data_IF_792358155183
#
_entry.id   IF_792358155183
#
_cell.length_a   1.000
_cell.length_b   1.000
_cell.length_c   1.000
_cell.angle_alpha   90.00
_cell.angle_beta   90.00
_cell.angle_gamma   90.00
#
_symmetry.space_group_name_H-M   'P 1'
#
loop_
_entity.id
_entity.type
_entity.pdbx_description
1 polymer ?
#
# COMPACT_ATOMS: atom_id res chain seq x y z
N UNK A 1 -27.36 -11.27 13.01
CA UNK A 1 -27.03 -12.19 12.10
C UNK A 1 -26.25 -11.75 10.71
N UNK A 2 -25.33 -12.08 10.64
CA UNK A 2 -24.71 -12.30 9.15
C UNK A 2 -22.56 -12.59 9.54
N UNK A 3 -22.51 -13.79 9.49
CA UNK A 3 -20.76 -14.12 9.90
C UNK A 3 -20.31 -15.12 8.62
N UNK A 4 -21.35 -15.67 7.81
CA UNK A 4 -21.15 -16.55 7.05
C UNK A 4 -20.39 -16.13 5.23
N UNK A 5 -20.44 -15.02 5.14
CA UNK A 5 -19.53 -14.50 4.10
C UNK A 5 -18.10 -14.19 3.76
N UNK A 6 -17.61 -13.44 4.91
CA UNK A 6 -16.35 -13.02 4.32
C UNK A 6 -15.32 -14.21 3.84
N UNK A 7 -15.56 -15.42 4.44
CA UNK A 7 -14.46 -16.29 4.45
C UNK A 7 -15.19 -16.85 2.55
N UNK A 8 -15.68 -16.48 2.20
CA UNK A 8 -16.12 -16.79 0.73
C UNK A 8 -15.59 -16.54 -0.24
N UNK A 9 -14.79 -15.18 0.24
CA UNK A 9 -13.85 -14.44 -1.02
C UNK A 9 -12.62 -15.23 -1.36
N UNK A 10 -12.46 -15.67 -0.44
CA UNK A 10 -10.68 -16.56 -0.29
C UNK A 10 -10.71 -17.45 -0.78
N UNK A 11 -11.63 -17.70 -1.81
CA UNK A 11 -11.47 -19.22 -2.62
C UNK A 11 -10.72 -19.11 -4.03
N UNK A 12 -9.97 -19.92 -4.78
CA UNK A 12 -9.25 -19.85 -5.42
C UNK A 12 -9.22 -20.59 -6.74
N UNK A 13 -9.05 -20.13 -8.10
CA UNK A 13 -9.58 -20.72 -9.43
C UNK A 13 -8.15 -21.22 -9.22
N UNK A 14 -8.25 -22.60 -9.91
CA UNK A 14 -6.98 -23.27 -10.50
C UNK A 14 -5.75 -22.75 -11.48
N UNK A 15 -4.38 -22.96 -11.10
CA UNK A 15 -3.49 -23.03 -12.00
C UNK A 15 -3.53 -23.50 -13.06
N UNK A 16 -3.15 -22.62 -13.93
CA UNK A 16 -3.01 -23.38 -15.50
C UNK A 16 -1.71 -23.17 -15.86
N UNK A 17 -0.53 -24.07 -16.10
CA UNK A 17 0.77 -23.83 -16.72
C UNK A 17 1.50 -23.49 -18.16
N UNK A 18 2.03 -22.77 -18.08
CA UNK A 18 2.37 -22.94 -19.59
C UNK A 18 3.93 -22.57 -19.87
N UNK A 19 4.76 -22.47 -20.46
CA UNK A 19 6.39 -22.70 -20.92
C UNK A 19 6.65 -22.28 -22.35
N UNK A 20 8.14 -22.07 -22.44
CA UNK A 20 8.04 -20.83 -23.45
C UNK A 20 8.69 -21.03 -24.69
N UNK A 21 8.49 -20.29 -25.95
CA UNK A 21 8.43 -20.80 -27.18
C UNK A 21 10.20 -19.74 -27.79
N UNK A 22 10.56 -20.49 -28.14
CA UNK A 22 12.10 -19.53 -29.00
C UNK A 22 11.95 -18.33 -29.50
N UNK A 23 13.89 -18.11 -29.00
CA UNK A 23 13.81 -17.15 -30.22
C UNK A 23 14.64 -17.89 -31.15
N UNK A 24 14.78 -16.91 -32.47
CA UNK A 24 15.84 -17.32 -33.75
C UNK A 24 17.43 -15.88 -33.92
N UNK A 25 18.39 -16.75 -34.64
CA UNK A 25 19.22 -15.57 -35.03
C UNK A 25 20.07 -15.48 -36.90
N UNK A 26 20.21 -15.12 -37.12
CA UNK A 26 21.34 -13.30 -37.08
C UNK A 26 21.00 -12.89 -38.55
N UNK A 27 22.21 -12.11 -38.91
CA UNK A 27 23.21 -10.67 -38.32
C UNK A 27 23.25 -9.40 -39.60
N UNK A 28 23.45 -8.86 -39.16
CA UNK A 28 23.78 -7.58 -39.63
C UNK A 28 25.13 -7.19 -39.39
N UNK A 29 26.05 -6.45 -40.31
CA UNK A 29 27.67 -6.10 -40.82
C UNK A 29 27.59 -4.74 -41.56
N UNK A 30 28.50 -3.51 -41.23
CA UNK A 30 29.31 -2.76 -42.19
C UNK A 30 29.78 -2.20 -41.03
N UNK A 31 31.27 -0.74 -41.98
CA UNK A 31 32.84 -0.88 -41.27
C UNK A 31 32.52 0.44 -42.06
N UNK A 32 32.98 1.51 -41.59
CA UNK A 32 34.04 2.62 -42.18
C UNK A 32 33.19 4.02 -41.55
N UNK A 33 33.92 5.24 -41.49
CA UNK A 33 35.61 5.49 -41.19
C UNK A 33 35.56 6.76 -40.64
N UNK A 34 36.96 7.60 -39.50
CA UNK A 34 36.95 8.35 -39.30
C UNK A 34 36.69 9.46 -38.72
N UNK A 35 37.64 10.36 -37.72
CA UNK A 35 37.71 11.32 -37.26
C UNK A 35 36.50 11.89 -36.85
N UNK A 36 36.09 12.68 -35.84
CA UNK A 36 37.12 12.77 -34.44
C UNK A 36 37.19 14.28 -34.50
N UNK A 37 36.38 14.59 -33.26
CA UNK A 37 36.18 16.10 -32.80
C UNK A 37 36.47 15.81 -31.13
N UNK A 38 36.81 16.86 -30.46
CA UNK A 38 36.87 17.24 -29.41
C UNK A 38 35.82 17.25 -28.48
N UNK A 39 34.79 16.64 -27.85
CA UNK A 39 33.43 16.70 -27.46
C UNK A 39 33.37 17.00 -25.55
N UNK A 40 32.97 18.12 -25.13
CA UNK A 40 32.94 18.39 -23.88
C UNK A 40 33.02 17.30 -22.59
N UNK A 41 33.06 17.55 -21.17
CA UNK A 41 32.81 16.60 -20.48
C UNK A 41 31.54 16.78 -20.31
N UNK A 42 30.82 15.55 -20.20
CA UNK A 42 29.26 15.81 -20.33
C UNK A 42 29.09 15.54 -18.35
N UNK A 43 29.46 16.60 -18.16
CA UNK A 43 28.81 17.11 -16.96
C UNK A 43 27.32 17.00 -16.09
N UNK A 44 27.08 15.82 -15.21
CA UNK A 44 25.42 16.26 -15.18
C UNK A 44 24.69 14.64 -15.53
N UNK A 45 25.47 13.67 -15.87
CA UNK A 45 24.17 12.75 -16.58
C UNK A 45 23.57 12.25 -14.86
N UNK A 46 22.50 13.30 -14.51
CA UNK A 46 21.93 13.00 -13.39
C UNK A 46 20.79 11.55 -13.70
N UNK A 47 21.28 10.60 -13.25
CA UNK A 47 19.93 10.36 -13.11
C UNK A 47 18.69 10.72 -11.97
N UNK A 48 17.82 10.70 -12.95
CA UNK A 48 16.41 11.15 -12.26
C UNK A 48 16.22 9.44 -11.90
N UNK A 49 16.50 9.53 -10.46
CA UNK A 49 15.22 8.76 -9.45
C UNK A 49 14.20 9.49 -9.39
N UNK A 50 13.52 9.23 -10.41
CA UNK A 50 11.91 9.74 -10.02
C UNK A 50 11.41 8.88 -8.21
N UNK A 51 12.31 9.50 -7.44
CA UNK A 51 11.40 8.78 -5.91
C UNK A 51 10.26 9.85 -6.14
N UNK A 52 9.47 8.94 -6.57
CA UNK A 52 7.52 9.42 -6.10
C UNK A 52 7.49 9.40 -4.64
N UNK A 53 8.11 10.04 -4.00
CA UNK A 53 7.60 10.59 -2.90
C UNK A 53 6.52 10.76 -2.59
N UNK A 54 5.51 10.31 -1.26
CA UNK A 54 4.50 10.95 -1.49
C UNK A 54 4.27 11.99 -0.98
N UNK A 55 3.14 12.43 -1.72
CA UNK A 55 3.01 14.24 -2.13
C UNK A 55 2.27 14.87 -1.35
N UNK A 56 2.65 16.19 -0.53
CA UNK A 56 2.44 16.62 0.54
C UNK A 56 0.58 16.83 0.36
N UNK A 57 0.39 16.72 1.88
CA UNK A 57 -0.67 17.08 2.02
C UNK A 57 -1.29 18.41 1.64
N UNK A 58 -2.34 18.22 0.93
CA UNK A 58 -3.27 19.84 0.55
C UNK A 58 -3.49 20.75 1.75
N UNK A 59 -3.17 21.83 1.67
CA UNK A 59 -3.10 22.89 2.61
C UNK A 59 -4.75 23.31 3.04
N UNK A 60 -5.65 22.77 2.03
CA UNK A 60 -7.03 23.49 1.65
C UNK A 60 -7.79 22.62 2.61
N UNK A 61 -7.54 21.42 2.47
CA UNK A 61 -8.52 20.13 3.02
C UNK A 61 -7.39 19.20 4.03
N UNK A 62 -6.51 19.55 4.06
CA UNK A 62 -5.46 18.56 5.12
C UNK A 62 -5.08 16.94 4.96
N UNK A 63 -5.51 16.70 3.07
CA UNK A 63 -5.43 15.26 3.12
C UNK A 63 -4.54 15.24 1.53
N UNK A 64 -4.05 14.14 1.51
CA UNK A 64 -3.48 13.95 0.53
C UNK A 64 -3.98 14.09 -0.69
N UNK A 65 -3.61 14.55 -2.20
CA UNK A 65 -4.56 14.87 -3.29
C UNK A 65 -5.09 13.53 -3.39
N UNK A 66 -6.66 13.48 -4.50
CA UNK A 66 -6.80 12.49 -4.94
C UNK A 66 -6.17 11.44 -5.65
N UNK A 67 -6.52 10.50 -5.48
CA UNK A 67 -5.58 8.90 -6.06
C UNK A 67 -5.25 7.93 -5.04
N UNK A 68 -4.21 7.19 -5.31
CA UNK A 68 -3.21 5.96 -4.41
C UNK A 68 -2.28 6.31 -5.10
N UNK A 69 -1.12 6.58 -3.79
CA UNK A 69 0.18 6.81 -3.48
C UNK A 69 0.76 5.73 -3.24
N UNK A 70 1.35 5.17 -3.88
CA UNK A 70 2.37 3.82 -3.84
C UNK A 70 3.24 4.46 -2.94
N UNK A 71 3.96 3.78 -1.91
CA UNK A 71 5.06 3.76 -1.22
C UNK A 71 5.59 2.73 -0.11
N UNK A 72 6.77 3.23 -0.42
CA UNK A 72 7.68 1.90 0.45
C UNK A 72 7.61 2.26 1.83
N UNK A 73 7.70 1.22 2.89
CA UNK A 73 8.32 1.45 4.16
C UNK A 73 8.92 2.66 4.91
N UNK A 74 10.24 2.53 3.85
CA UNK A 74 10.97 3.01 4.52
C UNK A 74 10.53 4.85 4.22
N UNK A 75 9.83 4.92 3.57
CA UNK A 75 8.76 6.84 3.41
C UNK A 75 8.20 6.73 4.27
N UNK A 76 7.02 5.66 4.62
CA UNK A 76 6.08 5.65 5.70
C UNK A 76 5.93 5.81 6.62
N UNK A 77 7.17 5.00 6.78
CA UNK A 77 7.58 5.37 8.72
C UNK A 77 7.97 6.51 9.04
N UNK A 78 8.92 6.75 8.29
CA UNK A 78 9.40 8.56 8.67
C UNK A 78 8.60 9.70 8.64
N UNK A 79 7.77 9.53 7.16
CA UNK A 79 6.62 10.27 6.99
C UNK A 79 5.33 10.78 8.17
N UNK A 80 5.49 9.89 8.55
CA UNK A 80 4.19 9.77 9.49
C UNK A 80 4.32 9.95 10.73
N UNK A 81 6.24 9.40 11.45
CA UNK A 81 6.04 9.54 12.94
C UNK A 81 6.74 10.80 13.83
N UNK A 82 5.94 12.06 13.32
CA UNK A 82 7.03 12.79 13.66
C UNK A 82 6.73 13.23 15.32
N UNK A 83 5.59 12.48 16.08
CA UNK A 83 5.85 12.66 17.62
C UNK A 83 5.96 11.39 18.20
N UNK A 84 6.05 11.20 19.37
CA UNK A 84 6.14 9.90 20.28
C UNK A 84 4.42 9.44 20.26
N UNK A 85 3.81 10.15 20.16
CA UNK A 85 2.35 9.00 20.22
C UNK A 85 1.97 8.72 18.52
N UNK A 86 2.32 9.54 17.61
CA UNK A 86 2.64 8.79 15.94
C UNK A 86 3.72 7.55 16.16
N UNK A 87 4.61 7.78 16.42
CA UNK A 87 5.59 6.45 16.61
C UNK A 87 5.19 4.77 17.18
N UNK A 88 4.48 5.68 18.34
CA UNK A 88 3.77 4.39 18.63
C UNK A 88 2.59 3.93 17.87
N UNK A 89 1.82 4.47 17.07
CA UNK A 89 0.74 4.17 16.11
C UNK A 89 1.37 3.39 15.00
N UNK A 90 2.80 4.00 14.43
CA UNK A 90 3.71 3.78 13.14
C UNK A 90 3.93 2.23 13.85
N UNK A 91 4.31 1.71 15.03
CA UNK A 91 5.25 0.29 15.73
C UNK A 91 3.66 -0.78 15.85
N UNK A 92 2.91 0.11 15.54
CA UNK A 92 1.53 -0.81 15.85
C UNK A 92 0.96 -0.99 14.59
N UNK A 93 1.12 -0.44 13.55
CA UNK A 93 1.07 -0.29 12.27
C UNK A 93 2.18 -1.68 11.37
N UNK A 94 3.16 -1.29 11.75
CA UNK A 94 4.25 -2.20 11.09
C UNK A 94 4.11 -3.46 11.69
N UNK A 95 3.22 -4.36 13.47
CA UNK A 95 3.04 -4.86 13.62
C UNK A 95 2.20 -5.78 12.88
N UNK A 96 1.13 -5.46 12.39
CA UNK A 96 -0.25 -5.86 11.54
C UNK A 96 0.35 -5.88 10.11
N UNK A 97 1.24 -4.97 9.65
CA UNK A 97 1.39 -5.29 8.10
C UNK A 97 2.70 -6.54 8.18
N UNK A 98 3.70 -6.58 8.95
CA UNK A 98 4.66 -7.84 9.07
C UNK A 98 3.79 -9.22 9.06
N UNK A 99 2.71 -9.42 9.72
CA UNK A 99 1.63 -10.57 10.10
C UNK A 99 0.68 -10.36 8.48
N UNK A 100 0.15 -9.19 8.09
CA UNK A 100 -0.44 -9.18 6.88
C UNK A 100 0.52 -9.98 5.50
N UNK A 101 1.92 -9.42 5.42
CA UNK A 101 3.03 -9.86 5.01
C UNK A 101 3.24 -11.41 4.88
N UNK A 102 3.64 -11.54 6.04
CA UNK A 102 3.26 -13.29 6.52
C UNK A 102 2.46 -14.07 5.89
N UNK A 103 1.41 -13.63 6.26
CA UNK A 103 -0.10 -14.23 5.46
C UNK A 103 -0.18 -14.38 3.89
N UNK A 104 0.57 -13.67 3.55
CA UNK A 104 0.66 -13.35 1.35
C UNK A 104 -0.37 -12.38 0.99
N UNK A 105 -0.34 -11.25 1.96
CA UNK A 105 -1.20 -10.07 1.21
C UNK A 105 0.32 -9.13 0.72
N UNK A 106 0.21 -8.42 -0.21
CA UNK A 106 1.20 -7.88 -1.08
C UNK A 106 0.93 -5.94 -0.72
N UNK A 107 -0.04 -5.21 -0.38
CA UNK A 107 -0.40 -4.14 0.06
C UNK A 107 -1.33 -3.77 0.63
N UNK A 108 -1.67 -2.44 1.33
CA UNK A 108 -2.52 -1.93 2.62
C UNK A 108 -2.66 -0.39 1.98
N UNK A 109 -3.77 -0.35 1.76
CA UNK A 109 -3.93 1.19 1.61
C UNK A 109 -4.09 1.73 2.85
N UNK A 110 -3.66 2.46 3.58
CA UNK A 110 -3.49 3.05 4.69
C UNK A 110 -3.73 4.79 4.60
N UNK A 111 -5.30 4.76 5.22
CA UNK A 111 -5.95 6.43 5.81
C UNK A 111 -6.23 6.13 6.80
N UNK A 112 -7.22 7.17 7.48
CA UNK A 112 -7.77 7.66 8.76
C UNK A 112 -7.35 8.93 8.64
N UNK A 113 -7.30 9.45 10.18
CA UNK A 113 -7.35 10.55 10.79
C UNK A 113 -5.32 10.67 10.23
N UNK A 114 -4.87 9.64 10.77
CA UNK A 114 -3.14 9.25 10.34
C UNK A 114 -2.71 9.97 9.62
N UNK A 115 -3.25 9.55 8.28
CA UNK A 115 -2.28 9.90 6.64
C UNK A 115 -2.65 11.56 6.73
N UNK A 116 -3.38 12.08 7.38
CA UNK A 116 -3.86 13.82 7.65
C UNK A 116 -2.78 14.69 8.41
N UNK A 117 -3.24 16.02 7.98
CA UNK A 117 -2.13 16.96 9.13
C UNK A 117 -2.54 16.96 10.49
N UNK A 118 -3.29 16.01 11.22
CA UNK A 118 -3.29 15.78 12.26
C UNK A 118 -2.70 15.81 13.50
N UNK A 119 -2.01 16.43 14.21
CA UNK A 119 -0.84 15.98 15.13
C UNK A 119 -0.73 14.75 16.06
N UNK A 120 -2.07 14.63 16.63
CA UNK A 120 -2.89 13.31 17.42
C UNK A 120 -4.07 12.48 16.69
N UNK A 121 -3.70 12.01 15.72
CA UNK A 121 -4.43 11.05 15.26
C UNK A 121 -5.56 9.86 16.33
N UNK A 122 -6.22 9.34 16.39
CA UNK A 122 -6.53 8.12 17.47
C UNK A 122 -5.72 7.18 17.37
N UNK A 123 -6.18 6.61 15.63
CA UNK A 123 -5.61 5.83 15.23
C UNK A 123 -5.15 5.81 13.84
N UNK A 124 -4.93 4.58 13.57
CA UNK A 124 -4.82 4.84 11.58
C UNK A 124 -5.89 3.70 11.14
N UNK A 125 -6.25 3.56 9.79
CA UNK A 125 -7.65 2.87 9.26
C UNK A 125 -6.72 2.24 8.46
N UNK A 126 -7.12 1.31 7.25
CA UNK A 126 -6.37 0.58 6.50
C UNK A 126 -7.04 -0.89 5.82
N UNK A 127 -6.81 -0.80 4.28
CA UNK A 127 -7.68 -2.00 3.41
C UNK A 127 -6.42 -2.78 2.85
N UNK A 128 -6.47 -4.50 3.37
CA UNK A 128 -5.04 -5.26 2.83
C UNK A 128 -6.04 -5.71 1.55
N UNK A 129 -5.08 -5.82 0.59
CA UNK A 129 -5.62 -6.96 -0.92
C UNK A 129 -5.56 -8.48 -0.12
N UNK A 130 -6.71 -9.11 -0.54
CA UNK A 130 -6.78 -10.50 -0.41
C UNK A 130 -5.96 -11.23 -1.03
N UNK A 131 -5.37 -10.75 -2.16
CA UNK A 131 -4.94 -11.64 -3.81
C UNK A 131 -3.63 -12.43 -3.23
N UNK A 132 -4.35 -13.62 -2.80
CA UNK A 132 -2.53 -14.28 -2.53
C UNK A 132 -2.51 -15.03 -0.88
N UNK A 133 -3.65 -13.99 0.13
CA UNK A 133 -3.76 -14.26 1.79
C UNK A 133 -4.32 -15.65 2.01
N UNK A 134 -3.00 -16.07 2.76
CA UNK A 134 -3.97 -17.77 3.68
C UNK A 134 -4.98 -17.59 4.29
N UNK A 135 -5.97 -17.52 4.67
CA UNK A 135 -6.72 -17.23 5.74
C UNK A 135 -5.88 -18.10 7.42
N UNK A 136 -5.14 -19.23 7.09
CA UNK A 136 -4.83 -19.63 8.26
C UNK A 136 -3.68 -19.24 9.06
N UNK A 137 -2.53 -18.58 8.62
CA UNK A 137 -1.33 -17.37 8.36
C UNK A 137 -2.00 -15.98 8.97
N UNK A 138 -3.32 -15.40 8.85
CA UNK A 138 -3.62 -14.26 9.47
C UNK A 138 -3.56 -14.36 10.88
N UNK A 139 -3.24 -13.23 11.74
CA UNK A 139 -3.58 -13.15 13.05
C UNK A 139 -5.39 -13.01 13.31
N UNK A 140 -5.86 -13.98 14.06
CA UNK A 140 -7.31 -13.80 14.02
C UNK A 140 -7.89 -12.67 13.98
N UNK A 141 -7.47 -11.72 15.34
CA UNK A 141 -7.72 -10.69 15.71
C UNK A 141 -7.90 -9.44 14.09
N UNK A 142 -7.41 -9.73 12.95
CA UNK A 142 -7.18 -9.30 11.65
C UNK A 142 -8.93 -9.83 11.05
N UNK A 143 -9.47 -10.54 11.53
CA UNK A 143 -10.74 -11.22 11.47
C UNK A 143 -12.43 -10.98 11.94
N UNK A 144 -11.45 -9.91 13.48
CA UNK A 144 -12.13 -9.93 14.45
C UNK A 144 -12.97 -8.67 14.30
N UNK A 145 -13.83 -8.31 13.75
CA UNK A 145 -15.04 -7.40 13.33
C UNK A 145 -16.33 -7.11 15.01
N UNK A 146 -16.22 -7.59 15.57
CA UNK A 146 -17.26 -7.37 17.05
C UNK A 146 -16.62 -6.50 17.93
N UNK A 147 -17.57 -5.95 18.38
CA UNK A 147 -17.21 -4.81 19.78
C UNK A 147 -16.44 -3.89 19.12
N UNK A 148 -16.89 -3.38 18.12
CA UNK A 148 -15.63 -2.00 17.65
C UNK A 148 -14.30 -2.12 17.12
N UNK A 149 -14.41 -3.53 16.82
CA UNK A 149 -12.60 -3.68 16.57
C UNK A 149 -11.75 -3.78 17.81
N UNK A 150 -12.54 -3.87 19.20
CA UNK A 150 -11.50 -3.24 20.32
C UNK A 150 -10.42 -4.50 20.58
N UNK A 151 -10.39 -5.31 20.22
CA UNK A 151 -9.16 -6.39 20.14
C UNK A 151 -7.94 -6.36 19.38
N UNK A 152 -8.57 -5.34 18.11
CA UNK A 152 -7.54 -4.81 16.57
C UNK A 152 -7.28 -3.33 17.02
N UNK A 153 -7.87 -2.77 17.71
CA UNK A 153 -7.36 -1.41 18.26
C UNK A 153 -5.84 -1.66 19.37
N UNK A 154 -6.86 -2.86 20.48
CA UNK A 154 -5.64 -3.11 21.38
C UNK A 154 -4.35 -3.76 20.91
N UNK A 155 -4.54 -4.17 19.64
CA UNK A 155 -3.23 -5.09 20.10
C UNK A 155 -2.50 -4.10 18.58
N UNK A 156 -3.11 -3.86 17.79
CA UNK A 156 -2.55 -3.21 16.66
C UNK A 156 -2.56 -1.30 16.05
N UNK A 157 -3.44 -0.65 17.31
CA UNK A 157 -3.72 0.33 17.38
C UNK A 157 -4.52 1.02 16.00
N UNK A 158 -5.08 0.95 15.32
CA UNK A 158 -5.69 0.51 14.17
C UNK A 158 -6.82 -0.35 13.54
N UNK A 159 -7.24 -0.27 13.05
CA UNK A 159 -8.38 -0.63 12.23
C UNK A 159 -7.91 -1.21 10.77
N UNK A 160 -8.55 -2.47 10.14
CA UNK A 160 -7.87 -2.91 9.31
C UNK A 160 -9.05 -4.27 8.45
N UNK A 161 -8.59 -3.99 7.63
CA UNK A 161 -10.48 -4.39 6.83
C UNK A 161 -9.72 -5.16 5.35
N UNK A 162 -10.44 -6.05 4.65
CA UNK A 162 -10.02 -6.87 3.71
C UNK A 162 -10.60 -6.05 2.37
N UNK A 163 -9.94 -5.83 1.88
CA UNK A 163 -10.43 -4.19 0.54
C UNK A 163 -10.77 -4.60 -0.26
N UNK A 164 -11.73 -5.95 -0.45
CA UNK A 164 -12.87 -6.11 -1.14
C UNK A 164 -13.92 -6.81 -0.34
N UNK A 165 -14.45 -6.34 1.09
CA UNK A 165 -15.52 -5.96 2.14
C UNK A 165 -16.06 -5.00 1.78
N UNK A 166 -17.56 -4.84 2.09
CA UNK A 166 -18.70 -4.01 2.29
C UNK A 166 -18.00 -3.15 3.15
N UNK A 167 -17.96 -2.07 2.77
CA UNK A 167 -18.15 -0.73 4.16
C UNK A 167 -19.23 -0.22 4.06
N UNK A 168 -20.06 0.26 2.94
CA UNK A 168 -21.74 0.32 2.89
C UNK A 168 -22.28 -0.75 1.82
N UNK A 169 -23.33 -0.36 1.54
CA UNK A 169 -24.25 -1.09 0.42
C UNK A 169 -24.19 -0.86 -1.45
N UNK A 170 -22.92 -1.35 -1.70
CA UNK A 170 -22.57 -1.76 -2.72
C UNK A 170 -20.86 -0.79 -3.20
N UNK A 171 -20.50 -0.48 -1.73
CA UNK A 171 -18.98 0.12 -1.82
C UNK A 171 -18.25 -0.57 -0.56
N UNK A 172 -17.31 -1.07 -1.26
CA UNK A 172 -15.98 -1.58 -1.05
C UNK A 172 -14.86 -0.71 0.23
N UNK A 173 -14.38 -1.42 0.69
CA UNK A 173 -13.04 -0.59 1.94
C UNK A 173 -12.34 0.05 0.72
N UNK A 174 -11.66 -0.16 0.08
CA UNK A 174 -11.46 0.34 -0.75
C UNK A 174 -11.44 1.64 -1.74
N UNK A 175 -13.14 1.15 -1.97
CA UNK A 175 -13.34 2.88 -2.74
C UNK A 175 -13.92 3.73 -1.43
N UNK A 176 -14.32 3.23 -0.77
CA UNK A 176 -14.83 3.76 0.44
C UNK A 176 -13.83 5.04 1.00
N UNK A 177 -12.33 4.83 0.75
CA UNK A 177 -11.08 5.50 1.86
C UNK A 177 -10.85 6.12 0.41
N UNK A 178 -11.41 6.56 -0.58
CA UNK A 178 -11.40 7.45 -1.36
C UNK A 178 -11.50 8.91 -1.80
N UNK A 179 -12.78 8.69 -0.32
CA UNK A 179 -13.54 10.31 0.07
C UNK A 179 -13.30 10.37 1.66
N UNK A 180 -13.51 11.27 1.65
CA UNK A 180 -13.84 11.50 3.19
C UNK A 180 -15.59 11.68 3.43
N UNK A 181 -15.59 11.79 4.85
CA UNK A 181 -17.39 12.00 5.02
C UNK A 181 -18.37 12.82 4.80
N UNK A 182 -17.80 13.80 3.99
CA UNK A 182 -19.01 14.85 2.99
C UNK A 182 -18.63 14.04 1.85
N UNK A 183 -17.73 13.48 1.37
CA UNK A 183 -17.72 12.97 0.12
C UNK A 183 -16.98 13.24 -1.13
N UNK A 184 -16.44 14.26 -0.23
CA UNK A 184 -15.08 14.79 -1.11
C UNK A 184 -13.97 13.78 -1.60
N UNK A 185 -13.41 13.83 -2.72
CA UNK A 185 -12.29 12.77 -3.29
C UNK A 185 -10.95 13.10 -2.37
N UNK A 186 -10.49 12.53 -1.69
CA UNK A 186 -9.00 12.29 -1.70
C UNK A 186 -7.88 11.20 -1.83
N UNK A 187 -6.98 11.12 -1.49
CA UNK A 187 -5.63 10.63 -1.24
C UNK A 187 -5.80 9.48 -0.43
N UNK A 188 -4.93 8.43 -0.71
CA UNK A 188 -4.87 7.27 0.05
C UNK A 188 -3.22 6.98 -0.30
N UNK A 189 -2.28 6.38 0.89
CA UNK A 189 -1.05 5.75 0.50
C UNK A 189 -1.42 4.75 0.25
N UNK A 190 -0.39 3.72 -0.85
CA UNK A 190 -0.53 2.23 -0.41
C UNK A 190 0.64 1.68 -0.76
N UNK A 191 1.07 0.64 0.64
CA UNK A 191 2.25 1.07 1.33
C UNK A 191 2.42 -0.87 0.70
N UNK A 192 3.62 -0.82 -0.26
CA UNK A 192 4.04 -2.21 -0.74
C UNK A 192 4.93 -3.06 0.74
N UNK A 193 4.08 -3.90 0.75
CA UNK A 193 4.79 -5.00 2.21
C UNK A 193 6.02 -6.15 1.72
N UNK A 194 6.37 -5.71 0.71
CA UNK A 194 8.08 -6.42 -0.20
C UNK A 194 8.73 -5.49 0.23
N UNK A 195 8.46 -4.24 0.80
CA UNK A 195 9.36 -2.70 1.44
C UNK A 195 9.86 -3.30 2.84
N UNK A 196 8.88 -3.83 3.87
CA UNK A 196 9.20 -3.91 4.79
C UNK A 196 10.07 -4.63 5.78
N UNK A 197 10.83 -4.20 6.99
CA UNK A 197 11.70 -4.66 7.83
C UNK A 197 11.63 -6.33 8.01
#
# INVERSE_FOLDING_TARGET
MRHGKLLAQIRRPASRSHRPGRLPRQVGRHKHHRRGQTGTLDEHATQRYCCVMLPDVDASTGYLPPGVHDAPWSEVAPRFSCNGHRTRLVGGLLAALQNLATAGSRSVLLDGSFVSRKELPEDYDGAWDIRGVDPSRLDPVLLDFSNGRAAMKSKYLGELFPATALAAPGVLYRDFFMKDRNGVPKGVVNIDLGSLP
#
